data_IF_749767584398
#
_entry.id   IF_749767584398
#
_cell.length_a   1.000
_cell.length_b   1.000
_cell.length_c   1.000
_cell.angle_alpha   90.00
_cell.angle_beta   90.00
_cell.angle_gamma   90.00
#
_symmetry.space_group_name_H-M   'P 1'
#
loop_
_entity.id
_entity.type
_entity.pdbx_description
1 polymer ?
#
# COMPACT_ATOMS: atom_id res chain seq x y z
N UNK A 1 79.18 67.73 -12.66
CA UNK A 1 79.70 67.73 -13.70
C UNK A 1 80.77 66.94 -13.98
N UNK A 2 81.85 66.17 -14.82
CA UNK A 2 81.74 65.42 -15.67
C UNK A 2 82.10 63.80 -15.79
N UNK A 3 82.26 62.95 -16.40
CA UNK A 3 82.83 61.73 -17.09
C UNK A 3 82.74 60.50 -16.46
N UNK A 4 82.55 59.52 -17.40
CA UNK A 4 82.76 58.04 -16.87
C UNK A 4 84.47 57.65 -17.28
N UNK A 5 84.79 56.48 -16.97
CA UNK A 5 84.90 55.83 -18.65
C UNK A 5 84.57 53.63 -18.79
N UNK A 6 84.46 53.44 -19.39
CA UNK A 6 83.90 52.17 -20.18
C UNK A 6 85.09 50.92 -20.02
N UNK A 7 84.46 49.57 -19.81
CA UNK A 7 84.94 48.78 -20.02
C UNK A 7 83.70 47.24 -19.76
N UNK A 8 83.71 46.67 -20.84
CA UNK A 8 84.40 46.52 -22.27
C UNK A 8 82.84 44.93 -22.93
N UNK A 9 82.59 45.12 -24.08
CA UNK A 9 82.13 44.09 -24.80
C UNK A 9 82.65 43.33 -25.35
N UNK A 10 82.24 41.80 -25.29
CA UNK A 10 82.56 40.82 -25.96
C UNK A 10 81.33 39.97 -26.93
N UNK A 11 81.85 39.49 -28.05
CA UNK A 11 80.41 39.04 -28.55
C UNK A 11 80.63 37.43 -28.61
N UNK A 12 79.12 36.95 -28.51
CA UNK A 12 79.25 35.66 -29.09
C UNK A 12 77.82 35.54 -29.66
N UNK A 13 77.93 34.16 -30.85
CA UNK A 13 76.94 33.85 -32.17
C UNK A 13 75.34 33.16 -31.46
N UNK A 14 74.75 33.39 -32.16
CA UNK A 14 73.22 32.63 -31.37
C UNK A 14 73.33 31.09 -31.35
N UNK A 15 73.18 30.49 -30.45
CA UNK A 15 73.05 29.35 -30.36
C UNK A 15 71.75 28.31 -30.65
N UNK A 16 71.31 27.74 -31.35
CA UNK A 16 69.95 27.25 -31.79
C UNK A 16 69.72 26.01 -30.62
N UNK A 17 68.28 26.47 -29.89
CA UNK A 17 67.70 25.78 -28.90
C UNK A 17 66.84 24.65 -29.79
N UNK A 18 67.11 24.00 -29.85
CA UNK A 18 65.82 23.15 -30.59
C UNK A 18 64.68 23.12 -29.26
N UNK A 19 63.83 23.77 -29.94
CA UNK A 19 62.14 24.10 -28.82
C UNK A 19 61.57 22.37 -29.23
N UNK A 20 61.61 21.61 -28.35
CA UNK A 20 60.93 20.55 -28.56
C UNK A 20 59.47 20.69 -28.31
N UNK A 21 58.68 20.90 -29.23
CA UNK A 21 56.64 21.25 -29.13
C UNK A 21 56.71 19.43 -28.82
N UNK A 22 56.47 19.70 -27.62
CA UNK A 22 55.89 18.43 -26.74
C UNK A 22 54.01 18.92 -27.05
N UNK A 23 54.13 18.49 -28.30
CA UNK A 23 52.14 17.92 -28.09
C UNK A 23 51.65 16.97 -27.23
N UNK A 24 50.99 17.64 -26.44
CA UNK A 24 50.46 16.70 -25.62
C UNK A 24 49.08 16.66 -26.31
N UNK A 25 48.46 15.77 -26.83
CA UNK A 25 47.43 15.45 -27.71
C UNK A 25 46.04 16.22 -26.06
N UNK A 26 45.55 16.87 -26.86
CA UNK A 26 44.35 17.19 -25.66
C UNK A 26 43.31 15.80 -26.28
N UNK A 27 43.34 14.65 -25.83
CA UNK A 27 41.93 13.69 -26.17
C UNK A 27 41.63 14.60 -25.85
N UNK A 28 40.49 15.31 -26.80
CA UNK A 28 39.12 15.70 -27.04
C UNK A 28 38.05 14.40 -27.03
N UNK A 29 37.95 14.05 -25.50
CA UNK A 29 36.92 12.73 -25.68
C UNK A 29 35.51 13.57 -26.17
N UNK A 30 34.73 12.88 -27.25
CA UNK A 30 34.10 13.23 -28.10
C UNK A 30 32.99 14.06 -26.42
N UNK A 31 32.50 14.76 -26.37
CA UNK A 31 31.53 15.73 -25.51
C UNK A 31 30.29 14.74 -25.28
N UNK A 32 29.87 14.37 -26.45
CA UNK A 32 28.77 13.13 -26.00
C UNK A 32 29.05 12.27 -25.41
N UNK A 33 30.45 11.71 -24.89
CA UNK A 33 30.13 10.63 -24.36
C UNK A 33 29.91 10.77 -22.98
N UNK A 34 30.65 12.16 -22.31
CA UNK A 34 30.95 12.74 -21.41
C UNK A 34 29.62 13.25 -20.41
N UNK A 35 28.44 13.41 -21.72
CA UNK A 35 27.38 13.62 -21.31
C UNK A 35 26.63 12.65 -21.01
N UNK A 36 26.48 11.43 -21.33
CA UNK A 36 26.20 9.94 -21.33
C UNK A 36 26.10 9.43 -20.25
N UNK A 37 27.29 9.88 -19.69
CA UNK A 37 27.45 9.28 -18.40
C UNK A 37 27.17 10.00 -16.74
N UNK A 38 26.89 11.40 -17.25
CA UNK A 38 26.68 12.50 -16.28
C UNK A 38 25.09 11.52 -15.32
N UNK A 39 24.72 11.52 -16.07
CA UNK A 39 22.96 10.97 -15.24
C UNK A 39 23.37 9.76 -14.75
N UNK A 40 24.11 9.06 -14.74
CA UNK A 40 24.45 7.63 -13.83
C UNK A 40 25.25 7.90 -12.69
N UNK A 41 26.10 9.06 -12.47
CA UNK A 41 26.97 9.72 -12.03
C UNK A 41 26.08 10.36 -10.91
N UNK A 42 25.04 11.16 -11.27
CA UNK A 42 23.80 11.80 -10.62
C UNK A 42 23.18 10.71 -9.63
N UNK A 43 22.38 9.59 -10.09
CA UNK A 43 21.63 8.38 -10.21
C UNK A 43 22.61 7.71 -8.61
N UNK A 44 23.78 7.26 -8.83
CA UNK A 44 24.63 6.74 -8.42
C UNK A 44 25.08 7.28 -6.73
N UNK A 45 25.02 8.93 -6.74
CA UNK A 45 25.45 9.47 -5.78
C UNK A 45 24.11 9.20 -4.87
N UNK A 46 22.65 9.45 -5.66
CA UNK A 46 21.53 10.06 -4.84
C UNK A 46 21.26 8.96 -4.19
N UNK A 47 21.57 7.36 -5.20
CA UNK A 47 21.24 6.14 -4.22
C UNK A 47 21.83 6.11 -3.40
N UNK A 48 23.51 6.60 -3.48
CA UNK A 48 24.40 6.15 -1.70
C UNK A 48 23.65 6.82 -1.08
N UNK A 49 23.76 7.97 -1.02
CA UNK A 49 23.21 9.20 -0.22
C UNK A 49 22.52 8.69 0.83
N UNK A 50 21.06 8.12 -0.16
CA UNK A 50 19.78 7.97 0.86
C UNK A 50 19.86 6.58 1.45
N UNK A 51 20.08 5.47 0.47
CA UNK A 51 20.56 4.29 1.06
C UNK A 51 21.33 3.93 2.37
N UNK A 52 22.70 5.19 2.21
CA UNK A 52 23.62 4.66 3.68
C UNK A 52 22.67 6.02 4.82
N UNK A 53 22.06 6.27 4.63
CA UNK A 53 21.62 7.51 5.57
C UNK A 53 20.81 6.95 6.66
N UNK A 54 21.24 7.00 7.68
CA UNK A 54 20.75 6.15 8.84
C UNK A 54 19.25 6.24 8.90
N UNK A 55 18.57 7.97 8.76
CA UNK A 55 17.23 7.82 8.94
C UNK A 55 16.13 6.76 8.10
N UNK A 56 16.42 6.77 6.76
CA UNK A 56 16.54 5.75 5.87
C UNK A 56 16.33 4.41 6.09
N UNK A 57 17.77 3.81 6.98
CA UNK A 57 17.58 2.68 6.93
C UNK A 57 17.16 2.42 8.62
N UNK A 58 16.36 3.19 9.48
CA UNK A 58 16.17 3.09 10.63
C UNK A 58 14.28 3.20 10.13
N UNK A 59 13.79 4.03 9.10
CA UNK A 59 12.61 3.86 9.15
C UNK A 59 12.12 2.63 8.05
N UNK A 60 13.05 2.35 6.98
CA UNK A 60 13.11 0.77 6.38
C UNK A 60 12.53 -0.05 7.27
N UNK A 61 14.12 -0.71 8.44
CA UNK A 61 13.66 -1.21 9.09
C UNK A 61 12.35 -1.32 10.03
N UNK A 62 12.02 -0.61 10.79
CA UNK A 62 11.33 -0.39 12.06
C UNK A 62 10.04 -0.28 11.31
N UNK A 63 9.50 -0.03 9.57
CA UNK A 63 8.31 -0.38 9.15
C UNK A 63 8.20 -2.04 8.67
N UNK A 64 9.60 -2.30 7.71
CA UNK A 64 9.75 -3.68 7.92
C UNK A 64 8.75 -4.69 9.04
N UNK A 65 9.59 -4.12 10.28
CA UNK A 65 9.22 -5.07 11.85
C UNK A 65 8.09 -4.75 11.77
N UNK A 66 7.12 -3.65 11.63
CA UNK A 66 5.93 -3.66 12.44
C UNK A 66 5.45 -4.16 11.16
N UNK A 67 5.15 -3.83 9.93
CA UNK A 67 4.48 -4.57 9.20
C UNK A 67 4.58 -5.96 9.23
N UNK A 68 5.99 -6.67 9.72
CA UNK A 68 5.72 -8.36 9.54
C UNK A 68 4.98 -8.38 11.09
N UNK A 69 5.11 -7.84 12.40
CA UNK A 69 4.45 -8.07 13.56
C UNK A 69 3.07 -7.86 13.63
N UNK A 70 2.29 -7.15 12.50
CA UNK A 70 0.71 -6.50 12.31
C UNK A 70 0.46 -7.99 11.56
N UNK A 71 0.84 -8.52 10.31
CA UNK A 71 0.49 -9.50 9.96
C UNK A 71 0.92 -10.70 10.62
N UNK A 72 1.45 -10.92 11.72
CA UNK A 72 2.02 -12.32 12.25
C UNK A 72 1.23 -12.49 13.30
N UNK A 73 0.60 -10.86 14.21
CA UNK A 73 0.00 -11.05 15.10
C UNK A 73 -1.31 -11.10 14.63
N UNK A 74 -1.93 -10.61 13.25
CA UNK A 74 -3.10 -10.09 13.20
C UNK A 74 -4.16 -11.27 12.95
N UNK A 75 -3.65 -12.95 12.82
CA UNK A 75 -3.92 -14.02 12.84
C UNK A 75 -4.57 -14.45 14.46
N UNK A 76 -4.07 -14.30 15.26
CA UNK A 76 -4.34 -13.81 16.82
C UNK A 76 -4.90 -13.38 17.30
N UNK A 77 -5.46 -11.70 16.65
CA UNK A 77 -5.94 -10.78 16.52
C UNK A 77 -7.19 -11.80 16.58
N UNK A 78 -7.38 -11.71 14.82
CA UNK A 78 -8.40 -12.89 14.73
C UNK A 78 -9.33 -13.52 15.33
N UNK A 79 -7.98 -14.97 15.72
CA UNK A 79 -8.75 -15.89 16.65
C UNK A 79 -9.29 -15.29 18.29
N UNK A 80 -8.72 -14.04 18.56
CA UNK A 80 -9.29 -13.71 19.97
C UNK A 80 -10.26 -12.84 19.87
N UNK A 81 -10.54 -11.95 18.70
CA UNK A 81 -11.64 -11.31 18.35
C UNK A 81 -12.85 -11.90 17.47
N UNK A 82 -12.78 -13.38 16.88
CA UNK A 82 -13.67 -14.40 16.27
C UNK A 82 -14.34 -15.05 17.82
N UNK A 83 -14.14 -14.47 18.92
CA UNK A 83 -13.98 -15.49 20.59
C UNK A 83 -13.85 -17.09 20.69
N UNK A 84 -13.28 -17.92 19.05
CA UNK A 84 -12.58 -18.69 19.19
C UNK A 84 -11.35 -19.23 19.94
N UNK A 85 -10.72 -17.86 20.37
CA UNK A 85 -9.46 -18.11 21.66
C UNK A 85 -9.74 -17.52 22.92
N UNK A 86 -11.02 -16.99 23.14
CA UNK A 86 -11.37 -16.61 24.34
C UNK A 86 -11.94 -17.93 25.21
N UNK A 87 -12.22 -17.61 26.57
CA UNK A 87 -12.99 -18.88 27.15
C UNK A 87 -14.56 -18.63 26.46
N UNK A 88 -15.48 -19.49 26.74
CA UNK A 88 -17.23 -19.29 26.30
C UNK A 88 -17.15 -18.00 26.97
N UNK A 89 -18.19 -17.84 25.60
CA UNK A 89 -18.98 -16.26 26.10
C UNK A 89 -20.53 -16.52 26.92
N UNK A 90 -20.01 -15.92 28.19
CA UNK A 90 -20.93 -16.05 28.87
C UNK A 90 -22.17 -15.23 28.73
N UNK A 91 -22.97 -15.92 28.69
CA UNK A 91 -24.56 -15.92 28.45
C UNK A 91 -25.46 -15.67 29.75
N UNK A 92 -25.73 -14.65 30.49
CA UNK A 92 -26.28 -14.51 31.83
C UNK A 92 -27.83 -15.00 31.73
N UNK A 93 -28.51 -15.61 32.34
CA UNK A 93 -29.51 -16.31 32.37
C UNK A 93 -30.30 -16.20 33.69
N UNK A 94 -31.36 -15.90 33.59
CA UNK A 94 -32.70 -15.56 34.79
C UNK A 94 -33.29 -16.74 35.46
N UNK A 95 -33.18 -17.82 34.60
CA UNK A 95 -34.22 -19.38 35.36
C UNK A 95 -33.41 -20.59 33.87
N UNK A 96 -34.13 -21.43 34.72
CA UNK A 96 -33.17 -23.00 33.83
C UNK A 96 -33.86 -22.95 32.17
N UNK A 97 -35.17 -22.12 31.82
CA UNK A 97 -35.37 -21.81 30.86
C UNK A 97 -34.17 -21.36 29.59
N UNK A 98 -33.73 -20.04 30.21
CA UNK A 98 -32.98 -19.52 29.54
C UNK A 98 -31.56 -20.52 29.38
N UNK A 99 -31.33 -21.08 30.50
CA UNK A 99 -30.17 -22.10 30.74
C UNK A 99 -30.17 -23.19 29.20
N UNK A 100 -31.82 -23.64 29.50
CA UNK A 100 -32.02 -24.87 28.06
C UNK A 100 -31.93 -24.13 26.60
N UNK A 101 -32.20 -22.83 26.60
CA UNK A 101 -32.02 -22.16 25.14
C UNK A 101 -30.39 -21.98 25.08
N UNK A 102 -29.73 -21.30 25.74
CA UNK A 102 -28.36 -21.17 25.77
C UNK A 102 -28.08 -22.72 25.59
N UNK A 103 -27.92 -23.96 25.77
CA UNK A 103 -27.47 -25.24 25.65
C UNK A 103 -27.93 -25.56 24.47
N UNK A 104 -29.27 -25.28 23.87
CA UNK A 104 -29.46 -25.06 22.57
C UNK A 104 -29.10 -24.76 21.10
N UNK A 105 -28.78 -23.47 21.77
CA UNK A 105 -28.16 -22.60 21.09
C UNK A 105 -26.15 -23.09 20.92
N UNK A 106 -26.23 -23.46 22.15
CA UNK A 106 -24.83 -24.32 21.99
C UNK A 106 -24.56 -25.50 20.73
N UNK A 107 -25.23 -25.93 20.96
CA UNK A 107 -25.59 -27.24 20.23
C UNK A 107 -25.89 -27.33 18.59
N UNK A 108 -26.32 -25.97 18.52
CA UNK A 108 -26.20 -25.59 17.01
C UNK A 108 -24.76 -24.88 16.06
N UNK A 109 -24.48 -24.51 17.55
CA UNK A 109 -22.45 -23.67 17.31
C UNK A 109 -22.22 -24.63 16.93
N UNK A 110 -22.18 -25.78 17.60
CA UNK A 110 -21.00 -27.52 17.52
C UNK A 110 -21.43 -27.89 16.01
N UNK A 111 -22.11 -27.54 15.43
CA UNK A 111 -22.96 -27.92 13.81
C UNK A 111 -22.07 -27.13 13.09
N UNK A 112 -21.32 -26.33 13.55
CA UNK A 112 -20.95 -25.13 12.16
C UNK A 112 -19.24 -24.83 12.69
N UNK A 113 -18.33 -25.11 11.63
CA UNK A 113 -16.98 -24.63 12.00
C UNK A 113 -17.10 -23.14 12.18
N UNK A 114 -15.72 -23.12 13.17
CA UNK A 114 -16.04 -21.57 13.74
C UNK A 114 -17.15 -20.80 14.31
N UNK A 115 -17.93 -21.43 15.10
CA UNK A 115 -18.66 -21.15 16.11
C UNK A 115 -18.12 -20.35 17.23
N UNK A 116 -18.90 -19.65 18.18
CA UNK A 116 -18.74 -19.34 19.52
C UNK A 116 -19.23 -20.15 20.36
N UNK A 117 -18.76 -20.20 21.58
CA UNK A 117 -18.96 -21.32 22.72
C UNK A 117 -19.88 -20.70 23.39
N UNK A 118 -20.76 -21.08 23.81
CA UNK A 118 -21.97 -20.52 24.14
C UNK A 118 -21.89 -21.27 25.65
N UNK A 119 -21.95 -20.70 27.18
CA UNK A 119 -22.01 -20.89 28.38
C UNK A 119 -22.96 -19.93 29.42
N UNK A 120 -24.02 -20.97 29.81
CA UNK A 120 -25.21 -20.29 30.73
C UNK A 120 -24.32 -20.04 31.99
N UNK A 121 -24.91 -18.79 32.16
CA UNK A 121 -24.01 -17.97 33.79
C UNK A 121 -25.70 -17.70 34.80
N UNK A 122 -26.32 -18.26 35.31
CA UNK A 122 -27.26 -18.07 36.21
C UNK A 122 -27.20 -16.70 36.71
N UNK A 123 -28.04 -16.11 37.06
CA UNK A 123 -28.61 -14.80 37.52
C UNK A 123 -29.49 -14.91 38.26
N UNK A 124 -29.77 -13.86 39.52
CA UNK A 124 -30.45 -13.77 40.39
C UNK A 124 -31.61 -12.99 39.61
N UNK A 125 -31.49 -11.91 39.36
CA UNK A 125 -32.98 -11.72 38.06
C UNK A 125 -32.58 -10.01 37.00
N UNK A 126 -33.76 -10.23 36.85
CA UNK A 126 -33.11 -9.35 35.28
C UNK A 126 -32.38 -7.77 35.43
N UNK A 127 -32.44 -7.23 36.68
CA UNK A 127 -31.22 -6.31 37.12
C UNK A 127 -29.58 -6.80 37.05
N UNK A 128 -29.56 -8.10 37.41
CA UNK A 128 -28.57 -8.66 37.61
C UNK A 128 -27.93 -8.95 36.32
N UNK A 129 -28.36 -9.56 35.51
CA UNK A 129 -28.45 -10.02 34.30
C UNK A 129 -28.08 -8.81 32.99
N UNK A 130 -28.52 -7.39 32.94
CA UNK A 130 -28.24 -6.47 32.84
C UNK A 130 -26.98 -5.57 32.89
N UNK A 131 -26.83 -5.80 34.21
CA UNK A 131 -25.47 -5.55 34.97
C UNK A 131 -23.94 -6.34 34.36
N UNK A 132 -24.49 -7.48 34.41
CA UNK A 132 -23.56 -8.47 33.70
C UNK A 132 -23.12 -8.19 32.32
N UNK A 133 -24.18 -7.68 31.49
CA UNK A 133 -24.10 -7.57 30.28
C UNK A 133 -23.40 -5.93 29.79
N UNK A 134 -23.51 -4.95 30.59
CA UNK A 134 -22.74 -3.76 30.80
C UNK A 134 -21.42 -3.35 31.44
N UNK A 135 -21.39 -4.27 32.51
CA UNK A 135 -20.11 -4.83 33.13
C UNK A 135 -18.75 -5.34 32.32
N UNK A 136 -19.60 -6.66 30.89
CA UNK A 136 -18.52 -7.45 30.45
C UNK A 136 -18.49 -8.81 31.16
N UNK A 137 -18.98 -9.15 32.29
CA UNK A 137 -19.20 -10.58 32.49
C UNK A 137 -19.90 -11.48 31.80
N UNK A 138 -20.79 -10.63 31.27
CA UNK A 138 -21.42 -11.59 29.68
C UNK A 138 -21.18 -10.67 28.45
N UNK A 139 -21.51 -11.28 27.61
CA UNK A 139 -21.72 -11.01 26.30
C UNK A 139 -23.45 -10.12 25.84
N UNK A 140 -23.83 -11.21 26.23
CA UNK A 140 -25.75 -11.06 26.52
C UNK A 140 -26.30 -11.95 27.61
N UNK A 141 -27.24 -11.33 27.75
CA UNK A 141 -28.40 -11.63 28.58
C UNK A 141 -29.75 -12.21 28.20
N UNK A 142 -30.36 -13.40 28.52
CA UNK A 142 -31.35 -13.73 27.98
C UNK A 142 -32.37 -13.96 29.15
N UNK A 143 -33.32 -13.21 29.17
CA UNK A 143 -34.39 -13.14 30.38
C UNK A 143 -35.57 -13.52 29.66
N UNK A 144 -36.42 -14.26 30.39
CA UNK A 144 -37.55 -15.63 30.20
C UNK A 144 -38.46 -14.76 31.06
N UNK A 145 -39.63 -14.55 30.21
CA UNK A 145 -41.05 -14.31 31.09
C UNK A 145 -42.26 -15.23 30.35
N UNK A 146 -43.20 -15.45 31.44
CA UNK A 146 -44.54 -15.75 31.78
C UNK A 146 -43.83 -17.54 31.31
N UNK A 147 -43.33 -18.10 32.21
CA UNK A 147 -42.94 -19.78 32.31
C UNK A 147 -42.10 -19.80 31.41
N UNK A 148 -41.02 -18.89 30.41
CA UNK A 148 -40.65 -19.07 28.95
C UNK A 148 -41.50 -19.35 28.02
N UNK A 149 -42.20 -18.02 28.09
CA UNK A 149 -43.65 -18.13 26.89
C UNK A 149 -43.10 -17.53 26.08
N UNK A 150 -42.33 -15.78 26.63
CA UNK A 150 -41.71 -14.83 25.95
C UNK A 150 -39.86 -14.96 26.08
N UNK A 151 -39.08 -14.12 25.79
CA UNK A 151 -37.86 -14.55 25.74
C UNK A 151 -37.13 -12.78 25.07
N UNK A 152 -36.62 -11.73 26.06
CA UNK A 152 -36.13 -10.91 25.89
C UNK A 152 -34.58 -10.85 25.90
N UNK A 153 -34.37 -10.69 24.96
CA UNK A 153 -32.69 -11.00 24.42
C UNK A 153 -31.73 -9.37 24.75
N UNK A 154 -31.28 -9.05 25.85
CA UNK A 154 -30.58 -7.80 26.34
C UNK A 154 -28.93 -7.77 25.43
N UNK A 155 -27.99 -7.13 24.48
CA UNK A 155 -26.76 -7.13 24.19
C UNK A 155 -26.16 -5.44 24.06
N UNK A 156 -25.20 -5.66 24.23
CA UNK A 156 -24.55 -4.13 24.93
C UNK A 156 -24.60 -3.38 23.75
N UNK A 157 -24.35 -3.73 22.16
CA UNK A 157 -24.09 -3.03 21.19
C UNK A 157 -24.20 -3.15 19.97
N UNK A 158 -24.59 -4.77 19.27
CA UNK A 158 -25.00 -4.73 18.06
C UNK A 158 -25.74 -6.53 18.20
N UNK A 159 -27.30 -5.91 18.14
CA UNK A 159 -28.18 -7.02 18.40
C UNK A 159 -28.55 -8.09 17.02
N UNK A 160 -27.08 -7.59 16.38
CA UNK A 160 -26.99 -8.69 15.04
C UNK A 160 -26.15 -9.19 15.04
N UNK A 161 -25.36 -9.84 16.45
CA UNK A 161 -24.05 -10.63 16.71
C UNK A 161 -24.26 -11.91 16.53
N UNK A 162 -23.37 -12.44 16.14
CA UNK A 162 -23.43 -13.80 15.61
C UNK A 162 -24.35 -14.53 17.18
N UNK A 163 -23.69 -14.39 18.24
CA UNK A 163 -24.23 -14.92 19.36
C UNK A 163 -25.74 -14.62 19.60
N UNK A 164 -26.23 -13.54 19.46
CA UNK A 164 -27.66 -13.20 19.37
C UNK A 164 -28.29 -13.55 18.29
N UNK A 165 -27.87 -13.73 17.27
CA UNK A 165 -28.28 -14.65 16.25
C UNK A 165 -28.69 -16.42 16.28
N UNK A 166 -27.28 -16.61 16.59
CA UNK A 166 -27.41 -18.11 17.10
C UNK A 166 -28.10 -18.51 18.42
N UNK A 167 -28.81 -17.80 19.53
CA UNK A 167 -29.47 -17.84 20.51
C UNK A 167 -31.13 -17.25 19.96
N UNK A 168 -31.53 -16.42 19.18
CA UNK A 168 -32.85 -16.44 18.65
C UNK A 168 -32.90 -17.67 17.60
N UNK A 169 -32.29 -18.19 17.04
CA UNK A 169 -32.15 -19.11 16.48
C UNK A 169 -32.78 -20.18 17.32
N UNK A 170 -32.05 -20.85 18.15
CA UNK A 170 -32.09 -21.63 18.90
C UNK A 170 -33.73 -21.67 19.38
N UNK A 171 -34.26 -20.28 19.94
CA UNK A 171 -35.55 -19.42 20.61
C UNK A 171 -36.72 -20.20 19.69
N UNK A 172 -36.40 -20.38 18.07
CA UNK A 172 -37.03 -19.92 17.23
C UNK A 172 -37.46 -21.44 17.33
N UNK A 173 -36.57 -22.56 16.93
CA UNK A 173 -36.79 -24.03 16.94
C UNK A 173 -37.19 -24.65 18.10
N UNK A 174 -36.89 -24.16 19.43
CA UNK A 174 -37.56 -24.23 20.86
C UNK A 174 -38.78 -24.39 20.07
N UNK A 175 -39.38 -23.13 20.18
CA UNK A 175 -41.09 -22.74 20.07
C UNK A 175 -41.39 -23.80 19.16
N UNK A 176 -40.82 -23.89 17.71
CA UNK A 176 -40.96 -24.73 16.60
C UNK A 176 -42.01 -26.08 17.26
N UNK A 177 -41.04 -26.68 18.09
CA UNK A 177 -40.69 -28.02 18.86
C UNK A 177 -41.99 -28.11 20.04
N UNK A 178 -42.10 -26.93 20.83
CA UNK A 178 -43.29 -27.00 21.51
C UNK A 178 -44.62 -26.48 21.20
N UNK A 179 -44.51 -25.81 19.74
CA UNK A 179 -45.76 -25.69 18.97
C UNK A 179 -46.47 -27.06 18.36
N UNK A 180 -45.42 -27.41 17.77
CA UNK A 180 -45.35 -28.68 17.06
C UNK A 180 -45.81 -30.18 17.63
N UNK A 181 -45.59 -29.97 18.73
CA UNK A 181 -46.17 -31.38 19.95
C UNK A 181 -47.24 -30.82 21.05
N UNK A 182 -47.46 -29.58 20.68
CA UNK A 182 -49.01 -29.35 21.04
C UNK A 182 -49.78 -29.54 20.51
N UNK A 183 -49.62 -29.69 18.82
CA UNK A 183 -50.41 -29.66 17.47
C UNK A 183 -50.08 -31.22 17.58
N UNK A 184 -49.73 -32.05 17.94
CA UNK A 184 -49.50 -33.80 18.43
C UNK A 184 -48.76 -34.15 16.62
N UNK A 185 -47.93 -33.17 15.88
CA UNK A 185 -47.08 -33.08 15.14
C UNK A 185 -45.47 -33.30 15.46
N UNK A 186 -45.00 -34.51 14.85
CA UNK A 186 -43.53 -34.81 15.06
C UNK A 186 -42.70 -33.76 14.44
N UNK A 187 -41.95 -33.53 14.99
CA UNK A 187 -40.99 -32.75 14.38
C UNK A 187 -39.84 -33.36 12.99
N UNK A 188 -39.67 -34.15 12.98
CA UNK A 188 -39.17 -34.75 11.72
C UNK A 188 -39.95 -34.89 10.71
N UNK A 189 -41.59 -35.07 10.95
CA UNK A 189 -42.31 -34.30 9.72
C UNK A 189 -42.42 -33.00 9.32
N UNK A 190 -41.59 -32.02 9.93
CA UNK A 190 -41.57 -31.04 9.77
C UNK A 190 -40.10 -30.33 9.24
N UNK A 191 -39.13 -31.12 9.87
CA UNK A 191 -38.01 -31.06 9.57
C UNK A 191 -37.95 -32.18 7.84
N UNK A 192 -38.92 -32.81 7.30
CA UNK A 192 -38.56 -33.37 6.44
C UNK A 192 -38.16 -33.13 5.16
N UNK A 193 -37.55 -32.84 4.08
CA UNK A 193 -37.31 -32.13 3.16
C UNK A 193 -36.49 -30.62 3.11
N UNK A 194 -36.42 -29.95 4.14
CA UNK A 194 -35.60 -28.96 4.80
C UNK A 194 -33.80 -28.76 5.06
N UNK A 195 -33.61 -30.26 4.53
CA UNK A 195 -32.01 -30.09 4.74
C UNK A 195 -31.41 -29.72 3.06
N UNK A 196 -30.70 -28.29 3.24
CA UNK A 196 -29.85 -28.03 2.35
C UNK A 196 -28.74 -28.70 2.55
N UNK A 197 -28.08 -29.88 0.91
CA UNK A 197 -26.95 -29.97 1.11
C UNK A 197 -26.01 -28.83 0.26
N UNK A 198 -25.31 -28.76 1.44
CA UNK A 198 -24.22 -27.57 0.56
C UNK A 198 -22.92 -28.83 0.09
N UNK A 199 -22.51 -27.63 -0.91
CA UNK A 199 -21.28 -28.54 -1.72
C UNK A 199 -20.17 -27.64 -2.27
N UNK A 200 -19.19 -27.82 -1.40
CA UNK A 200 -17.70 -26.75 -1.62
C UNK A 200 -17.47 -27.51 -3.32
N UNK A 201 -17.63 -26.62 -4.07
CA UNK A 201 -17.26 -26.34 -5.64
C UNK A 201 -15.52 -26.20 -6.01
N UNK A 202 -15.19 -25.44 -5.05
CA UNK A 202 -13.69 -24.62 -5.39
C UNK A 202 -12.98 -24.76 -3.67
N UNK A 203 -12.30 -26.00 -3.30
CA UNK A 203 -11.86 -25.93 -1.96
C UNK A 203 -9.96 -25.21 -2.36
N UNK A 204 -10.27 -24.12 -1.00
CA UNK A 204 -8.70 -23.27 -1.41
C UNK A 204 -8.59 -22.29 -2.45
N UNK A 205 -9.95 -22.08 -3.18
CA UNK A 205 -10.31 -20.55 -3.87
C UNK A 205 -10.32 -19.42 -2.37
N UNK A 206 -9.62 -18.13 -2.63
CA UNK A 206 -10.15 -17.28 -1.69
C UNK A 206 -11.50 -17.14 -1.92
N UNK A 207 -11.91 -16.47 -0.60
CA UNK A 207 -13.33 -16.07 -0.83
C UNK A 207 -13.97 -14.74 -1.43
N UNK A 208 -14.98 -14.46 -1.77
CA UNK A 208 -15.15 -12.80 -2.46
C UNK A 208 -14.71 -11.55 -1.56
N UNK A 209 -14.98 -12.00 -0.54
CA UNK A 209 -14.69 -11.05 0.52
C UNK A 209 -13.03 -10.70 0.91
N UNK A 210 -12.65 -11.47 0.74
CA UNK A 210 -11.23 -12.27 1.01
C UNK A 210 -9.62 -11.04 -0.39
N UNK A 211 -11.36 -11.40 -1.69
CA UNK A 211 -10.08 -11.06 -2.53
C UNK A 211 -10.57 -9.28 -2.95
N UNK A 212 -11.92 -9.17 -2.55
CA UNK A 212 -12.21 -7.22 -2.30
C UNK A 212 -11.58 -6.90 -1.14
N UNK A 213 -10.84 -7.27 0.00
CA UNK A 213 -10.06 -6.93 1.15
C UNK A 213 -8.84 -6.59 0.32
N UNK A 214 -8.51 -7.45 -0.18
CA UNK A 214 -6.83 -7.42 -0.84
C UNK A 214 -7.05 -6.31 -2.01
N UNK A 215 -8.42 -6.33 -2.79
CA UNK A 215 -7.81 -5.40 -3.50
C UNK A 215 -7.69 -3.51 -3.02
N UNK A 216 -8.91 -3.34 -2.15
CA UNK A 216 -8.67 -2.21 -1.21
C UNK A 216 -7.20 -2.17 -0.51
N UNK A 217 -6.93 -2.96 0.26
CA UNK A 217 -5.46 -2.81 0.66
C UNK A 217 -4.00 -2.60 -0.15
N UNK A 218 -4.78 -3.18 -1.33
CA UNK A 218 -3.02 -3.14 -2.65
C UNK A 218 -3.24 -1.63 -2.87
N UNK A 219 -4.84 -1.36 -3.41
CA UNK A 219 -4.90 -0.10 -3.71
C UNK A 219 -4.36 0.92 -2.89
N UNK A 220 -4.75 1.13 -1.58
CA UNK A 220 -4.81 1.91 -0.70
C UNK A 220 -3.32 2.10 -0.24
N UNK A 221 -2.56 0.90 -0.41
CA UNK A 221 -1.13 1.10 -0.05
C UNK A 221 0.01 1.59 -1.38
N UNK A 222 -0.67 0.74 -2.68
CA UNK A 222 -0.24 1.60 -3.72
C UNK A 222 -0.47 3.47 -3.52
N UNK A 223 -1.56 3.65 -3.29
CA UNK A 223 -1.90 5.41 -3.35
C UNK A 223 -0.77 6.04 -2.22
N UNK A 224 -0.31 5.41 -0.89
CA UNK A 224 0.34 5.38 0.18
C UNK A 224 1.89 5.55 0.07
N UNK A 225 2.59 5.10 -0.98
CA UNK A 225 3.37 4.39 -1.44
C UNK A 225 3.70 5.18 -2.51
N UNK A 226 2.94 5.99 -3.38
CA UNK A 226 2.76 6.61 -4.64
C UNK A 226 2.79 8.05 -4.22
N UNK A 227 2.22 8.35 -3.38
CA UNK A 227 2.39 10.11 -2.42
C UNK A 227 3.87 10.21 -1.48
N UNK A 228 3.49 9.29 -0.75
CA UNK A 228 5.16 9.31 -0.07
C UNK A 228 5.94 9.25 -0.65
N UNK A 229 6.66 8.15 -1.48
CA UNK A 229 7.89 8.24 -2.47
C UNK A 229 7.89 9.74 -3.37
N UNK A 230 6.46 9.79 -4.04
CA UNK A 230 6.71 11.36 -4.87
C UNK A 230 6.84 12.05 -4.22
N UNK A 231 6.44 12.81 -2.66
CA UNK A 231 6.45 13.97 -2.25
C UNK A 231 8.05 14.15 -1.65
N UNK A 232 8.42 13.20 -1.18
CA UNK A 232 10.31 12.69 -0.95
C UNK A 232 11.05 13.75 -1.83
N UNK A 233 10.89 13.08 -3.30
CA UNK A 233 11.45 13.37 -4.50
C UNK A 233 11.12 14.86 -4.77
N UNK A 234 9.64 15.28 -4.79
CA UNK A 234 9.40 17.03 -4.63
C UNK A 234 10.34 17.67 -4.13
N UNK A 235 10.11 17.18 -2.37
CA UNK A 235 10.72 17.83 -1.25
C UNK A 235 12.22 17.82 -2.22
N UNK A 236 13.00 17.06 -2.21
CA UNK A 236 14.17 17.09 -2.54
C UNK A 236 15.19 17.92 -3.75
N UNK A 237 13.89 18.08 -4.28
CA UNK A 237 13.99 18.84 -5.99
C UNK A 237 13.98 20.08 -4.95
N UNK A 238 12.97 20.47 -4.43
CA UNK A 238 12.42 22.13 -3.89
C UNK A 238 13.85 22.50 -3.51
N UNK A 239 14.52 21.68 -2.19
CA UNK A 239 15.65 22.00 -0.87
C UNK A 239 16.45 22.33 -1.82
N UNK A 240 16.81 21.44 -3.02
CA UNK A 240 18.27 21.43 -4.48
C UNK A 240 17.47 23.62 -5.10
N UNK A 241 16.55 23.48 -5.12
CA UNK A 241 16.20 24.75 -6.13
C UNK A 241 16.75 26.21 -4.54
N UNK A 242 16.17 25.57 -3.22
CA UNK A 242 16.42 26.83 -2.39
C UNK A 242 17.95 26.86 -2.09
N UNK A 243 18.35 26.36 -2.19
CA UNK A 243 19.83 26.27 -1.33
C UNK A 243 20.89 26.63 -2.67
N UNK A 244 19.88 26.89 -3.68
CA UNK A 244 21.03 27.66 -4.99
C UNK A 244 21.93 26.30 -5.60
N UNK A 245 21.84 25.43 -5.11
CA UNK A 245 22.64 24.22 -5.35
C UNK A 245 22.46 23.97 -6.96
N UNK A 246 21.16 23.52 -7.50
CA UNK A 246 20.97 23.51 -8.91
C UNK A 246 21.40 24.68 -9.56
N UNK A 247 21.71 25.70 -9.57
CA UNK A 247 22.51 26.83 -10.11
C UNK A 247 24.27 26.08 -10.18
N UNK A 248 24.63 25.61 -9.23
CA UNK A 248 25.92 25.31 -9.37
C UNK A 248 25.64 23.77 -10.15
N UNK A 249 24.72 22.80 -9.92
CA UNK A 249 25.38 21.67 -10.71
C UNK A 249 24.71 21.95 -11.79
N UNK A 250 23.98 22.68 -12.22
CA UNK A 250 23.48 22.71 -13.73
C UNK A 250 24.32 23.67 -14.62
N UNK A 251 25.17 24.44 -13.92
CA UNK A 251 26.44 25.19 -14.71
C UNK A 251 27.40 23.63 -15.28
N UNK A 252 27.56 22.58 -14.84
CA UNK A 252 28.54 21.54 -14.58
C UNK A 252 27.43 20.09 -15.35
N UNK A 253 26.49 19.96 -15.38
CA UNK A 253 26.08 18.95 -15.85
C UNK A 253 24.62 19.15 -16.85
N UNK A 254 24.35 19.14 -17.98
CA UNK A 254 22.92 19.29 -18.45
C UNK A 254 21.64 19.05 -17.43
N UNK A 255 20.93 20.06 -17.55
CA UNK A 255 19.60 19.52 -16.47
C UNK A 255 18.43 18.61 -16.85
N UNK A 256 18.94 18.22 -18.00
CA UNK A 256 18.13 16.77 -18.50
C UNK A 256 19.10 15.54 -18.12
N UNK A 257 20.23 15.85 -17.68
CA UNK A 257 21.07 14.31 -17.36
C UNK A 257 20.99 14.69 -15.79
N UNK A 258 20.55 15.81 -14.79
CA UNK A 258 20.03 15.89 -13.10
C UNK A 258 18.66 15.71 -13.27
N UNK A 259 18.14 16.02 -13.87
CA UNK A 259 16.61 15.10 -13.90
C UNK A 259 16.68 13.48 -13.98
N UNK A 260 16.92 12.95 -14.95
CA UNK A 260 16.79 11.61 -14.85
C UNK A 260 17.75 10.89 -14.07
N UNK A 261 18.69 12.03 -13.86
CA UNK A 261 19.63 10.83 -12.81
C UNK A 261 19.02 10.79 -11.17
N UNK A 262 18.22 12.13 -10.80
CA UNK A 262 17.28 12.16 -9.73
C UNK A 262 16.09 11.15 -9.70
N UNK A 263 15.59 10.75 -11.01
CA UNK A 263 14.32 10.33 -10.76
C UNK A 263 14.62 8.92 -11.33
N UNK A 264 15.78 8.01 -11.46
CA UNK A 264 15.68 6.98 -11.43
C UNK A 264 16.54 6.52 -10.10
N UNK A 265 17.38 7.36 -9.67
CA UNK A 265 17.81 7.50 -8.02
C UNK A 265 16.96 7.38 -7.25
N UNK A 266 15.77 8.16 -7.14
CA UNK A 266 14.32 7.87 -6.16
C UNK A 266 14.09 6.77 -6.00
N UNK A 267 13.60 6.46 -7.62
CA UNK A 267 13.31 4.96 -8.20
C UNK A 267 13.47 3.69 -7.55
N UNK A 268 15.07 3.58 -7.85
CA UNK A 268 15.71 2.42 -7.32
C UNK A 268 15.85 2.27 -5.98
N UNK A 269 15.52 3.70 -5.32
CA UNK A 269 15.82 3.75 -3.82
C UNK A 269 13.96 3.30 -3.12
N UNK A 270 12.99 3.63 -4.07
CA UNK A 270 11.80 3.25 -3.61
C UNK A 270 11.50 1.75 -3.95
N UNK A 271 12.03 1.40 -4.71
CA UNK A 271 11.88 0.08 -5.59
C UNK A 271 12.46 -0.99 -4.63
N UNK A 272 13.74 -0.73 -3.69
CA UNK A 272 14.58 -1.31 -3.04
C UNK A 272 13.38 -1.48 -1.92
N UNK A 273 12.98 -0.39 -1.50
CA UNK A 273 12.40 -0.30 0.15
C UNK A 273 11.02 -1.13 0.17
N UNK A 274 10.45 -1.01 -1.26
CA UNK A 274 9.42 -1.68 -1.38
C UNK A 274 9.10 -2.94 -1.55
N UNK A 275 10.29 -3.65 -1.88
CA UNK A 275 10.72 -5.05 -2.00
C UNK A 275 11.60 -5.80 -0.75
N UNK A 276 11.71 -4.52 0.40
CA UNK A 276 11.94 -4.78 1.58
C UNK A 276 10.61 -5.35 2.53
N UNK A 277 9.85 -4.38 2.22
CA UNK A 277 8.55 -4.14 2.60
C UNK A 277 7.09 -6.17 1.82
N UNK A 278 7.48 -6.13 1.25
CA UNK A 278 7.00 -7.36 0.19
C UNK A 278 8.03 -8.57 1.14
N UNK A 279 9.04 -8.40 1.59
CA UNK A 279 9.52 -9.89 1.83
C UNK A 279 9.37 -9.84 3.12
N UNK A 280 9.26 -8.47 3.74
CA UNK A 280 8.68 -8.54 5.25
C UNK A 280 7.28 -9.21 5.61
N UNK A 281 6.51 -8.60 4.71
CA UNK A 281 4.86 -9.24 4.52
C UNK A 281 4.71 -10.72 4.08
N UNK A 282 5.70 -11.22 3.24
CA UNK A 282 6.16 -12.87 3.64
C UNK A 282 6.77 -13.34 4.83
N UNK A 283 7.31 -13.13 5.36
CA UNK A 283 7.82 -13.52 6.47
C UNK A 283 6.91 -13.03 7.53
N UNK A 284 6.34 -12.48 7.22
CA UNK A 284 4.78 -12.41 8.49
C UNK A 284 3.71 -13.12 8.06
N UNK A 285 3.83 -13.71 7.17
CA UNK A 285 2.77 -14.80 6.75
C UNK A 285 3.24 -15.75 6.66
N UNK A 286 4.04 -15.90 6.80
CA UNK A 286 5.03 -17.52 7.09
C UNK A 286 5.17 -17.35 8.69
N UNK A 287 5.36 -16.78 9.68
CA UNK A 287 5.13 -16.42 11.12
C UNK A 287 3.73 -16.87 11.40
N UNK A 288 2.91 -16.33 10.87
CA UNK A 288 1.81 -16.37 10.97
C UNK A 288 0.78 -18.33 10.93
N UNK A 289 1.39 -18.91 10.41
CA UNK A 289 1.06 -20.19 10.01
C UNK A 289 0.13 -20.77 8.80
N UNK A 290 -0.61 -21.89 9.05
CA UNK A 290 -1.24 -22.75 7.98
C UNK A 290 -2.37 -22.03 7.66
N UNK A 291 -3.06 -21.08 7.77
CA UNK A 291 -4.07 -20.38 6.84
C UNK A 291 -3.90 -19.89 5.54
N UNK A 292 -2.84 -19.63 5.30
CA UNK A 292 -2.05 -18.97 3.87
C UNK A 292 -1.29 -19.61 2.57
N UNK A 293 -2.28 -19.92 1.90
CA UNK A 293 -1.43 -20.23 0.77
C UNK A 293 -0.17 -19.04 0.58
N UNK A 294 1.43 -19.28 0.40
CA UNK A 294 2.50 -18.42 0.04
C UNK A 294 2.63 -18.59 -1.08
N UNK A 295 2.42 -19.70 -1.78
CA UNK A 295 2.60 -19.31 -3.10
C UNK A 295 1.89 -18.23 -4.25
N UNK A 296 0.71 -18.76 -3.88
CA UNK A 296 -0.38 -17.39 -4.29
C UNK A 296 -0.08 -16.08 -3.87
N UNK A 297 0.10 -15.86 -2.29
CA UNK A 297 0.56 -14.39 -2.46
C UNK A 297 2.14 -14.21 -2.60
N UNK A 298 2.94 -14.85 -2.73
CA UNK A 298 4.30 -14.52 -2.95
C UNK A 298 3.80 -13.82 -4.42
N UNK A 299 3.31 -14.73 -5.52
CA UNK A 299 2.78 -14.11 -6.74
C UNK A 299 2.48 -12.81 -6.84
N UNK A 300 1.26 -12.59 -6.15
CA UNK A 300 0.76 -11.25 -6.05
C UNK A 300 1.48 -9.93 -5.35
N UNK A 301 2.15 -10.11 -4.70
CA UNK A 301 3.69 -9.45 -4.27
C UNK A 301 4.33 -8.98 -5.28
N UNK A 302 5.00 -10.06 -5.75
CA UNK A 302 6.16 -9.91 -7.25
C UNK A 302 5.18 -8.90 -7.70
N UNK A 303 3.97 -9.23 -8.23
CA UNK A 303 3.65 -8.35 -9.49
C UNK A 303 2.74 -7.18 -9.13
N UNK A 304 2.64 -7.22 -7.54
CA UNK A 304 2.39 -5.51 -7.09
C UNK A 304 3.39 -4.86 -7.35
N UNK A 305 5.02 -4.92 -6.72
CA UNK A 305 5.82 -4.78 -6.48
C UNK A 305 6.26 -4.71 -8.11
N UNK A 306 6.49 -5.29 -9.03
CA UNK A 306 6.87 -5.17 -10.81
C UNK A 306 5.97 -3.94 -11.00
N UNK A 307 4.58 -3.98 -10.92
CA UNK A 307 3.49 -2.94 -11.62
C UNK A 307 3.82 -2.16 -10.66
N UNK A 308 3.74 -1.56 -9.55
CA UNK A 308 4.03 -0.42 -8.87
C UNK A 308 5.57 0.24 -8.98
N UNK A 309 6.51 -0.74 -9.08
CA UNK A 309 7.52 -0.08 -9.56
C UNK A 309 7.47 0.47 -11.30
N UNK A 310 6.95 -0.33 -12.12
CA UNK A 310 6.22 0.77 -13.52
C UNK A 310 5.82 1.77 -13.01
N UNK A 311 4.82 1.74 -12.83
CA UNK A 311 3.89 3.39 -12.04
C UNK A 311 4.53 4.16 -11.90
N UNK A 312 5.38 4.01 -10.71
CA UNK A 312 6.33 4.67 -10.10
C UNK A 312 7.06 6.04 -10.76
N UNK A 313 7.36 4.81 -11.81
CA UNK A 313 8.18 6.07 -12.72
C UNK A 313 7.68 6.90 -13.46
N UNK A 314 6.54 7.03 -13.94
CA UNK A 314 5.64 7.99 -14.27
C UNK A 314 5.16 8.91 -13.04
N UNK A 315 4.75 8.35 -12.27
CA UNK A 315 3.87 9.27 -11.41
C UNK A 315 5.27 10.43 -10.13
N UNK A 316 6.71 9.61 -9.96
CA UNK A 316 7.66 10.39 -9.73
C UNK A 316 8.01 11.49 -10.80
N UNK A 317 7.79 11.45 -11.93
CA UNK A 317 7.91 12.53 -13.05
C UNK A 317 7.22 13.79 -12.48
N UNK A 318 5.58 13.27 -12.58
CA UNK A 318 5.00 14.37 -12.23
C UNK A 318 5.12 14.85 -10.59
N UNK A 319 5.96 14.17 -9.59
CA UNK A 319 5.74 15.00 -8.48
C UNK A 319 7.39 15.56 -8.46
N UNK A 320 8.76 15.20 -9.00
CA UNK A 320 9.59 16.01 -9.26
C UNK A 320 9.35 17.51 -10.04
N UNK A 321 8.13 17.74 -11.08
CA UNK A 321 7.14 18.84 -12.02
C UNK A 321 6.70 19.45 -10.33
N UNK A 322 6.40 19.04 -9.39
CA UNK A 322 5.66 19.87 -8.40
C UNK A 322 6.55 20.23 -7.61
N UNK A 323 7.54 19.68 -7.04
CA UNK A 323 9.22 20.05 -7.05
C UNK A 323 9.29 21.34 -7.34
N UNK A 324 9.82 21.37 -8.38
CA UNK A 324 10.93 22.64 -9.29
C UNK A 324 9.68 23.84 -9.68
N UNK A 325 8.11 23.58 -9.42
CA UNK A 325 7.45 24.59 -9.41
C UNK A 325 7.40 25.33 -7.91
N UNK A 326 7.68 24.66 -7.02
CA UNK A 326 7.85 25.60 -5.69
C UNK A 326 8.82 26.15 -5.53
N UNK A 327 8.88 27.00 -4.62
CA UNK A 327 10.09 28.36 -4.31
C UNK A 327 9.54 27.87 -2.54
N UNK A 328 8.87 28.03 -2.35
CA UNK A 328 8.70 27.22 -0.72
C UNK A 328 8.41 25.76 -0.13
N UNK A 329 8.68 25.58 1.09
CA UNK A 329 7.77 24.38 1.26
C UNK A 329 6.40 24.31 2.13
N UNK A 330 6.07 25.28 1.92
CA UNK A 330 4.15 25.94 2.02
C UNK A 330 3.85 25.54 1.02
N UNK A 331 4.66 25.68 -0.39
CA UNK A 331 3.74 25.84 -1.74
C UNK A 331 3.93 24.46 -2.14
N UNK A 332 4.74 23.52 -1.45
CA UNK A 332 4.66 22.58 -2.05
C UNK A 332 3.35 21.42 -2.23
N UNK A 333 2.75 21.61 -1.39
CA UNK A 333 1.61 21.05 -0.98
C UNK A 333 0.64 21.57 -1.86
N UNK A 334 0.67 22.89 -2.43
CA UNK A 334 -0.75 23.69 -3.67
C UNK A 334 0.21 22.86 -4.65
N UNK A 335 1.22 23.14 -5.28
CA UNK A 335 1.72 22.36 -6.40
C UNK A 335 1.30 20.95 -6.74
N UNK A 336 1.63 20.00 -5.95
CA UNK A 336 1.43 18.27 -5.20
C UNK A 336 -0.59 18.39 -5.72
N UNK A 337 -1.25 18.98 -5.51
CA UNK A 337 -2.33 18.92 -5.32
C UNK A 337 -2.50 17.96 -6.52
N UNK A 338 -2.26 18.39 -7.96
CA UNK A 338 -3.17 17.85 -9.16
C UNK A 338 -2.51 16.17 -8.78
N UNK A 339 -0.81 16.00 -8.75
CA UNK A 339 -0.64 14.32 -8.88
C UNK A 339 -1.36 14.21 -7.37
N UNK A 340 -1.48 14.44 -6.44
CA UNK A 340 -2.16 13.80 -5.66
C UNK A 340 -3.47 13.40 -5.84
N UNK A 341 -4.22 14.28 -6.80
CA UNK A 341 -6.10 14.24 -7.27
C UNK A 341 -5.85 12.63 -8.11
N UNK A 342 -4.45 12.95 -8.89
CA UNK A 342 -4.71 11.60 -9.74
C UNK A 342 -4.28 10.17 -9.24
N UNK A 343 -3.42 10.85 -8.19
CA UNK A 343 -3.23 9.29 -7.57
C UNK A 343 -4.63 8.66 -6.82
N UNK A 344 -5.57 10.12 -6.14
CA UNK A 344 -6.42 9.54 -5.49
C UNK A 344 -7.78 9.12 -6.31
N UNK A 345 -7.87 9.49 -7.37
CA UNK A 345 -8.78 8.92 -8.24
C UNK A 345 -8.54 7.65 -8.87
N UNK A 346 -7.64 7.11 -8.17
CA UNK A 346 -7.28 5.37 -8.27
C UNK A 346 -7.81 4.53 -7.08
N UNK A 347 -8.22 5.69 -6.06
CA UNK A 347 -9.11 4.59 -4.61
C UNK A 347 -10.28 3.81 -5.23
N UNK A 348 -11.29 4.07 -6.00
CA UNK A 348 -12.13 3.41 -6.43
C UNK A 348 -11.80 2.33 -6.95
N UNK A 349 -10.92 1.81 -7.34
CA UNK A 349 -10.43 1.02 -8.00
C UNK A 349 -10.45 -0.29 -6.86
N UNK A 350 -10.33 -0.53 -5.79
CA UNK A 350 -10.03 -1.11 -4.62
C UNK A 350 -12.03 -1.97 -4.85
N UNK A 351 -12.60 -1.39 -4.79
CA UNK A 351 -13.77 -1.47 -4.51
C UNK A 351 -14.30 -2.39 -5.87
N UNK A 352 -13.51 -1.59 -7.34
CA UNK A 352 -14.14 -2.27 -8.74
C UNK A 352 -13.39 -3.73 -9.06
N UNK A 353 -12.31 -4.29 -8.19
CA UNK A 353 -11.98 -5.49 -8.02
C UNK A 353 -12.56 -7.07 -8.77
N UNK A 354 -13.75 -6.98 -9.17
CA UNK A 354 -14.69 -8.16 -9.30
C UNK A 354 -15.01 -7.65 -10.97
N UNK A 355 -15.95 -8.76 -10.99
CA UNK A 355 -16.30 -8.54 -12.14
C UNK A 355 -16.03 -7.73 -14.17
N UNK A 356 -16.52 -7.43 -14.45
CA UNK A 356 -16.42 -6.93 -16.26
C UNK A 356 -15.51 -5.67 -15.65
N UNK A 357 -15.29 -4.92 -15.30
CA UNK A 357 -14.47 -3.61 -14.27
C UNK A 357 -13.31 -3.96 -14.17
N UNK A 358 -13.02 -4.94 -13.55
CA UNK A 358 -11.55 -5.69 -12.76
C UNK A 358 -10.88 -5.68 -13.67
N UNK A 359 -11.25 -6.62 -15.29
CA UNK A 359 -10.69 -6.81 -16.54
C UNK A 359 -10.06 -5.86 -17.23
N UNK A 360 -10.66 -4.37 -16.99
CA UNK A 360 -10.77 -3.39 -17.78
C UNK A 360 -9.43 -2.60 -17.18
N UNK A 361 -9.87 -2.27 -15.58
CA UNK A 361 -9.03 -1.81 -14.77
C UNK A 361 -7.66 -2.54 -14.85
N UNK A 362 -7.14 -3.66 -14.80
CA UNK A 362 -6.15 -4.41 -14.88
C UNK A 362 -5.34 -3.72 -15.76
N UNK A 363 -5.56 -3.16 -16.50
CA UNK A 363 -4.69 -2.58 -18.08
C UNK A 363 -4.38 -1.27 -18.11
N UNK A 364 -5.18 -0.82 -17.03
CA UNK A 364 -5.06 0.98 -17.04
C UNK A 364 -3.92 1.31 -15.98
N UNK A 365 -3.00 1.87 -16.72
CA UNK A 365 -1.96 2.00 -15.84
C UNK A 365 -1.93 3.27 -14.78
N UNK A 366 -1.46 2.83 -13.66
CA UNK A 366 -1.67 2.89 -12.00
C UNK A 366 -3.10 2.02 -11.33
N UNK A 367 -4.37 2.16 -12.03
CA UNK A 367 -5.19 1.70 -11.15
C UNK A 367 -5.01 -0.11 -11.88
N UNK A 368 -4.09 -0.81 -12.97
CA UNK A 368 -3.06 -2.13 -12.88
C UNK A 368 -2.56 -2.77 -11.89
N UNK A 369 -1.94 -1.64 -10.77
CA UNK A 369 -0.82 -1.70 -9.71
C UNK A 369 -1.89 -2.72 -8.87
N UNK A 370 -2.94 -2.66 -8.15
CA UNK A 370 -3.89 -3.35 -7.76
C UNK A 370 -4.87 -3.81 -7.63
N UNK A 371 -5.34 -3.89 -9.07
CA UNK A 371 -6.24 -4.42 -10.13
C UNK A 371 -5.86 -5.59 -10.53
N UNK A 372 -4.56 -5.57 -11.28
CA UNK A 372 -4.03 -7.12 -11.50
C UNK A 372 -3.45 -8.33 -10.40
N UNK A 373 -3.05 -7.54 -9.74
CA UNK A 373 -2.36 -8.68 -8.28
C UNK A 373 -3.97 -9.28 -7.99
N UNK A 374 -4.92 -8.85 -7.55
CA UNK A 374 -6.12 -8.96 -6.43
C UNK A 374 -7.01 -9.85 -8.05
N UNK A 375 -6.79 -9.54 -9.27
CA UNK A 375 -6.96 -10.75 -10.56
C UNK A 375 -6.83 -12.03 -10.43
N UNK A 376 -5.10 -11.71 -10.09
CA UNK A 376 -4.38 -13.27 -10.53
C UNK A 376 -4.67 -13.91 -8.96
N UNK A 377 -4.93 -13.26 -7.69
CA UNK A 377 -5.54 -13.83 -6.36
C UNK A 377 -6.91 -14.71 -6.53
N UNK A 378 -7.63 -14.10 -7.24
CA UNK A 378 -8.75 -14.35 -7.56
C UNK A 378 -9.05 -16.01 -8.42
N UNK A 379 -7.88 -16.11 -9.34
CA UNK A 379 -7.36 -17.05 -10.49
C UNK A 379 -8.43 -16.83 -11.69
N UNK A 380 -8.68 -15.07 -11.84
CA UNK A 380 -9.19 -14.80 -13.17
C UNK A 380 -8.51 -14.22 -14.09
N UNK A 381 -7.36 -14.77 -14.20
CA UNK A 381 -6.15 -13.32 -15.00
C UNK A 381 -5.57 -14.61 -15.82
N UNK A 382 -5.38 -14.66 -17.23
CA UNK A 382 -4.58 -15.35 -17.83
C UNK A 382 -3.03 -15.58 -17.52
N UNK A 383 -2.01 -15.81 -17.57
CA UNK A 383 -0.40 -15.72 -16.93
C UNK A 383 0.18 -14.54 -18.08
N UNK A 384 -0.25 -13.98 -19.14
CA UNK A 384 0.11 -12.97 -20.12
C UNK A 384 -0.28 -11.75 -19.74
N UNK A 385 -1.17 -11.85 -19.37
CA UNK A 385 -2.49 -10.54 -18.66
C UNK A 385 -1.34 -9.69 -17.94
N UNK A 386 -0.63 -9.86 -17.18
CA UNK A 386 0.29 -9.20 -15.88
C UNK A 386 1.29 -8.26 -16.84
N UNK A 387 1.51 -9.30 -17.99
CA UNK A 387 2.44 -9.14 -19.03
C UNK A 387 2.68 -8.27 -19.77
N UNK A 388 1.63 -8.18 -20.54
CA UNK A 388 0.91 -7.00 -20.93
C UNK A 388 0.39 -5.63 -20.45
N UNK A 389 0.12 -6.24 -19.32
CA UNK A 389 -0.17 -4.70 -18.72
C UNK A 389 0.65 -3.89 -18.58
N UNK A 390 1.91 -4.59 -18.00
CA UNK A 390 3.37 -4.04 -17.72
C UNK A 390 4.09 -3.36 -18.74
N UNK A 391 3.88 -4.20 -19.72
CA UNK A 391 4.12 -3.46 -21.16
C UNK A 391 3.65 -2.26 -21.72
N UNK A 392 2.03 -1.92 -21.61
CA UNK A 392 1.32 -0.92 -21.76
C UNK A 392 1.80 -0.27 -20.90
N UNK A 393 2.12 -0.11 -19.12
CA UNK A 393 2.27 0.85 -18.41
C UNK A 393 3.43 1.32 -18.82
N UNK A 394 4.72 0.90 -19.03
CA UNK A 394 6.52 0.41 -19.48
C UNK A 394 6.27 1.59 -21.05
N UNK A 395 5.62 1.11 -22.46
CA UNK A 395 5.81 1.56 -23.38
C UNK A 395 4.62 2.84 -23.81
N UNK A 396 3.49 3.01 -22.90
CA UNK A 396 2.84 4.11 -22.95
C UNK A 396 2.62 5.03 -21.94
N UNK A 397 2.68 4.64 -21.01
CA UNK A 397 2.23 5.47 -19.95
C UNK A 397 3.29 5.82 -19.17
N UNK A 398 4.15 5.89 -18.90
CA UNK A 398 5.82 5.93 -18.26
C UNK A 398 6.40 7.01 -19.80
N UNK A 399 6.24 6.50 -20.93
CA UNK A 399 6.70 7.65 -21.65
C UNK A 399 5.98 8.97 -21.41
N UNK A 400 4.67 9.09 -22.23
CA UNK A 400 4.07 10.04 -21.71
C UNK A 400 4.01 10.94 -20.72
N UNK A 401 4.15 10.83 -19.21
CA UNK A 401 4.55 11.20 -18.56
C UNK A 401 5.44 11.85 -18.17
N UNK A 402 6.55 11.09 -18.30
CA UNK A 402 8.19 11.34 -18.84
C UNK A 402 8.45 12.70 -19.62
N UNK A 403 7.90 12.95 -20.62
CA UNK A 403 8.13 13.46 -21.65
C UNK A 403 6.96 14.61 -20.90
N UNK A 404 5.87 14.97 -20.84
CA UNK A 404 5.18 15.34 -20.22
C UNK A 404 6.18 16.26 -18.52
N UNK A 405 6.29 15.64 -17.98
CA UNK A 405 7.11 16.36 -16.98
C UNK A 405 8.43 17.25 -17.13
N UNK A 406 9.37 16.41 -18.11
CA UNK A 406 10.76 16.92 -18.80
C UNK A 406 10.39 18.51 -19.55
N UNK A 407 8.78 18.20 -20.00
CA UNK A 407 8.71 19.62 -20.90
C UNK A 407 8.67 20.62 -19.84
N UNK A 408 7.96 20.64 -18.67
CA UNK A 408 7.53 21.08 -17.77
C UNK A 408 8.69 21.84 -16.46
N UNK A 409 9.26 20.68 -16.06
CA UNK A 409 10.75 20.68 -15.04
C UNK A 409 11.56 21.50 -16.13
N UNK A 410 11.88 21.86 -17.46
CA UNK A 410 12.74 22.57 -18.03
C UNK A 410 12.37 24.15 -17.93
N UNK A 411 11.11 24.41 -18.40
CA UNK A 411 10.52 25.92 -17.97
C UNK A 411 10.35 26.16 -16.61
N UNK A 412 10.44 25.19 -15.46
CA UNK A 412 9.97 26.03 -14.03
C UNK A 412 11.63 26.06 -13.57
N UNK A 413 12.64 25.42 -13.97
CA UNK A 413 13.89 25.59 -13.29
C UNK A 413 14.76 26.11 -13.67
N UNK A 414 14.63 26.89 -14.61
CA UNK A 414 15.00 28.24 -15.14
C UNK A 414 14.20 29.24 -14.84
N UNK A 415 13.21 29.24 -13.92
CA UNK A 415 12.53 30.39 -12.89
C UNK A 415 13.11 30.64 -12.05
N UNK A 416 13.69 31.72 -11.82
CA UNK A 416 14.01 32.19 -9.39
C UNK A 416 13.04 32.98 -9.60
N UNK A 417 12.12 33.29 -9.72
CA UNK A 417 10.80 34.52 -9.65
C UNK A 417 9.71 34.17 -9.95
N UNK A 418 9.05 34.25 -8.31
CA UNK A 418 7.36 33.60 -8.57
C UNK A 418 6.86 31.94 -8.64
N UNK A 419 5.83 31.87 -8.27
CA UNK A 419 5.16 30.28 -8.73
C UNK A 419 4.43 30.48 -9.57
N UNK A 420 4.54 29.38 -10.94
CA UNK A 420 4.18 28.96 -11.58
C UNK A 420 2.59 28.27 -11.37
N UNK A 421 1.78 28.15 -12.24
CA UNK A 421 0.87 27.40 -12.11
C UNK A 421 1.27 26.08 -13.34
N UNK A 422 0.27 25.19 -13.58
CA UNK A 422 0.81 23.89 -14.40
C UNK A 422 0.25 24.73 -15.56
N UNK A 423 -0.84 25.93 -15.91
CA UNK A 423 -1.06 26.04 -17.43
C UNK A 423 -0.22 27.43 -17.38
N UNK A 424 0.29 28.12 -17.00
CA UNK A 424 1.38 29.12 -17.33
C UNK A 424 2.65 28.08 -17.65
N UNK A 425 3.17 27.07 -17.35
CA UNK A 425 4.58 26.52 -17.44
C UNK A 425 4.50 25.73 -18.63
N UNK A 426 2.67 25.41 -18.91
CA UNK A 426 2.71 25.00 -20.38
C UNK A 426 2.71 25.98 -21.77
N UNK A 427 2.71 27.11 -21.06
CA UNK A 427 2.48 27.96 -22.22
C UNK A 427 3.97 28.68 -22.66
N UNK A 428 5.14 28.64 -21.85
CA UNK A 428 6.10 29.32 -22.26
C UNK A 428 7.16 28.70 -22.99
N UNK A 429 7.76 30.00 -23.98
CA UNK A 429 8.52 29.39 -25.09
C UNK A 429 9.80 28.67 -24.83
N UNK A 430 10.14 27.51 -25.40
CA UNK A 430 10.83 26.58 -25.09
C UNK A 430 11.99 27.14 -26.37
N UNK A 431 13.33 27.55 -25.52
CA UNK A 431 14.42 28.07 -25.51
C UNK A 431 15.85 27.02 -25.54
#
# INVERSE_FOLDING_TARGET
MPAAPRTSETTEQPGTTKRTTNQSGSHEQPAGAAARGAWLVVAGREISVQLRSRTFLVTVVTTALGLMITISVSGFIASLMSGSGGGPTRVAVTDEAGARLVQRAQQLAEATEDAPRLEAREVADEAAARQDVLSGEAELAVVTEGGGSEVTLMVRSDPSSPQASLVAEAWAQLRLEDNASAQGVPMEALLEGTQVREVVLAPGEPSPGTVRLTGWVLTGLFYLLAVMFGAQLAQVVLEEKQNRVVEIIASLVPVRSLLYGKLVGSWVVSVVQVTAYACAALVGFWLRGSGVDLSRVSTVLVWFVVLLAAGLVGTNALWAVAGSMSTRSEDLAQTATPVTLLLMAVLPVGFLTTGPAATVLSFIPLANVAAMPTRMLAGGAAWWEPVLSLVITLAVFTPLLVMLATAVYRRSLMQTQGRLTMRQALRLPAD
#
